data_IF_657877044935
#
_entry.id   IF_657877044935
#
_cell.length_a   1.000
_cell.length_b   1.000
_cell.length_c   1.000
_cell.angle_alpha   90.00
_cell.angle_beta   90.00
_cell.angle_gamma   90.00
#
_symmetry.space_group_name_H-M   'P 1'
#
loop_
_entity.id
_entity.type
_entity.pdbx_description
1 polymer ?
#
# COMPACT_ATOMS: atom_id res chain seq x y z
N UNK A 1 6.18 -12.48 2.00
CA UNK A 1 6.07 -11.83 0.98
C UNK A 1 5.99 -10.01 1.52
N UNK A 2 7.11 -9.27 0.89
CA UNK A 2 7.05 -8.20 1.46
C UNK A 2 6.28 -6.68 0.88
N UNK A 3 5.55 -6.15 1.59
CA UNK A 3 4.60 -5.07 0.87
C UNK A 3 5.50 -3.69 1.35
N UNK A 4 5.96 -3.32 0.33
CA UNK A 4 6.92 -1.59 0.29
C UNK A 4 5.99 -0.78 -0.33
N UNK A 5 5.72 0.52 0.35
CA UNK A 5 5.57 1.73 -0.12
C UNK A 5 6.59 2.22 -0.49
N UNK A 6 7.09 2.86 -1.27
CA UNK A 6 8.26 4.10 -1.71
C UNK A 6 7.38 5.70 -1.00
N UNK A 7 7.78 6.12 0.10
CA UNK A 7 7.87 7.34 0.93
C UNK A 7 7.73 8.66 -0.10
N UNK A 8 9.05 8.54 -0.49
CA UNK A 8 9.30 9.61 -2.04
C UNK A 8 8.36 9.77 -3.04
N UNK A 9 7.85 8.90 -3.40
CA UNK A 9 7.04 8.42 -4.47
C UNK A 9 5.55 8.44 -4.01
N UNK A 10 5.08 8.82 -3.14
CA UNK A 10 4.11 8.68 -2.31
C UNK A 10 2.97 9.99 -2.17
N UNK A 11 2.42 10.27 -3.05
CA UNK A 11 1.78 11.14 -3.70
C UNK A 11 0.44 11.39 -2.49
N UNK A 12 0.19 10.51 -1.76
CA UNK A 12 -0.65 11.15 -0.60
C UNK A 12 -2.25 10.39 -0.80
N UNK A 13 -2.97 10.23 -2.13
CA UNK A 13 -4.36 9.85 -2.58
C UNK A 13 -5.08 9.02 -2.08
N UNK A 14 -4.67 8.34 -0.77
CA UNK A 14 -5.52 7.28 -0.01
C UNK A 14 -6.10 6.15 -0.77
N UNK A 15 -5.44 5.81 -1.80
CA UNK A 15 -6.31 4.47 -3.00
C UNK A 15 -5.65 3.57 -2.73
N UNK A 16 -5.28 3.53 -1.83
CA UNK A 16 -4.34 1.81 -1.20
C UNK A 16 -5.36 1.68 0.14
N UNK A 17 -5.47 2.30 0.92
CA UNK A 17 -6.63 2.63 2.20
C UNK A 17 -7.56 2.02 1.31
N UNK A 18 -8.42 3.05 1.28
CA UNK A 18 -9.93 2.42 0.54
C UNK A 18 -9.79 0.96 0.01
N UNK A 19 -8.95 0.54 -1.05
CA UNK A 19 -9.10 -0.65 -1.57
C UNK A 19 -8.76 -1.70 -0.67
N UNK A 20 -7.65 -1.81 0.24
CA UNK A 20 -6.94 -2.73 1.38
C UNK A 20 -6.92 -1.82 2.94
N UNK A 21 -8.01 -1.42 3.33
CA UNK A 21 -7.61 -0.96 4.43
C UNK A 21 -7.01 -1.56 5.49
N UNK A 22 -6.97 -2.86 5.73
CA UNK A 22 -6.30 -4.20 6.47
C UNK A 22 -4.44 -3.85 6.13
N UNK A 23 -4.45 -3.81 5.10
CA UNK A 23 -2.93 -3.25 4.67
C UNK A 23 -2.12 -2.21 4.70
N UNK A 24 -2.91 -1.15 4.85
CA UNK A 24 -1.96 0.05 4.76
C UNK A 24 -2.92 0.99 5.63
N UNK A 25 -2.03 2.18 5.88
CA UNK A 25 -2.50 3.22 6.71
C UNK A 25 -1.91 4.34 6.06
N UNK A 26 -2.92 5.38 6.57
CA UNK A 26 -2.52 7.12 5.83
C UNK A 26 -2.06 8.04 7.00
N UNK A 27 -0.98 8.44 6.75
CA UNK A 27 -1.28 8.99 8.37
C UNK A 27 -0.93 10.51 7.99
N UNK A 28 -1.19 11.08 9.16
CA UNK A 28 -2.26 13.01 8.99
C UNK A 28 -1.04 13.86 7.81
N UNK A 29 0.20 13.33 7.69
CA UNK A 29 0.69 14.46 6.73
C UNK A 29 0.38 13.44 5.00
N UNK A 30 -0.30 12.42 5.24
CA UNK A 30 -0.62 11.98 3.90
C UNK A 30 -0.04 11.12 3.41
N UNK A 31 1.09 10.21 3.64
CA UNK A 31 1.96 9.51 3.68
C UNK A 31 1.57 7.93 3.94
N UNK A 32 1.42 7.47 2.62
CA UNK A 32 1.13 5.78 3.47
C UNK A 32 1.98 5.03 3.57
N UNK A 33 1.70 4.33 4.58
CA UNK A 33 2.75 2.86 4.65
C UNK A 33 2.07 1.07 4.73
N UNK A 34 2.60 -0.01 5.19
CA UNK A 34 2.01 -0.80 4.93
C UNK A 34 2.21 -1.26 6.82
N UNK A 35 0.54 -1.71 6.90
CA UNK A 35 0.59 -2.20 8.59
C UNK A 35 1.05 -3.11 9.25
N UNK A 36 1.31 -3.96 8.11
CA UNK A 36 2.47 -4.87 8.29
C UNK A 36 3.07 -5.14 6.58
N UNK A 37 4.77 -5.47 7.04
CA UNK A 37 5.56 -5.54 5.91
C UNK A 37 4.92 -7.24 5.04
N UNK A 38 5.12 -7.79 5.94
CA UNK A 38 4.97 -9.27 5.67
C UNK A 38 4.07 -9.76 5.44
N UNK A 39 3.32 -9.78 4.19
CA UNK A 39 1.81 -10.55 3.47
C UNK A 39 1.60 -11.86 3.56
N UNK A 40 1.07 -12.54 3.69
CA UNK A 40 0.51 -13.92 3.30
C UNK A 40 0.22 -13.93 2.09
N UNK A 41 -0.47 -15.34 1.52
CA UNK A 41 -0.93 -15.73 0.23
C UNK A 41 -2.93 -15.15 -0.11
N UNK A 42 -2.96 -15.17 1.70
CA UNK A 42 -4.77 -14.48 1.42
C UNK A 42 -4.42 -13.31 1.75
N UNK A 43 -3.74 -12.39 1.61
CA UNK A 43 -3.23 -10.75 1.42
C UNK A 43 -2.69 -10.37 0.22
N UNK A 44 -2.26 -11.04 -0.65
CA UNK A 44 -1.30 -11.18 -1.74
C UNK A 44 -2.93 -10.21 -2.77
N UNK A 45 -3.79 -10.61 -3.20
CA UNK A 45 -4.73 -10.23 -4.15
C UNK A 45 -5.36 -8.72 -3.68
N UNK A 46 -5.63 -8.28 -2.22
CA UNK A 46 -5.77 -7.25 -1.81
C UNK A 46 -4.36 -6.18 -2.47
N UNK A 47 -3.50 -6.73 -1.92
CA UNK A 47 -2.11 -6.24 -1.55
C UNK A 47 -2.09 -5.52 -3.56
N UNK A 48 -1.97 -6.74 -4.67
CA UNK A 48 -2.00 -6.38 -5.89
C UNK A 48 -2.76 -5.20 -6.62
N UNK A 49 -4.40 -5.34 -5.56
CA UNK A 49 -5.17 -4.45 -5.97
C UNK A 49 -5.24 -3.09 -6.20
N UNK A 50 -4.42 -2.69 -4.36
CA UNK A 50 -3.89 -1.76 -4.43
C UNK A 50 -2.46 -1.47 -4.76
N UNK A 51 -1.85 -2.01 -5.10
CA UNK A 51 -0.87 -1.74 -6.35
C UNK A 51 -0.96 -0.93 -7.63
N UNK A 52 -2.17 -1.80 -7.90
CA UNK A 52 -2.63 -1.51 -9.72
C UNK A 52 -3.67 0.17 -9.69
N UNK A 53 -4.12 0.40 -8.41
CA UNK A 53 -4.57 1.77 -7.83
C UNK A 53 -4.32 2.83 -7.19
N UNK A 54 -2.42 2.59 -7.41
CA UNK A 54 -1.74 3.87 -7.00
C UNK A 54 -0.89 4.26 -7.98
N UNK A 55 -1.43 5.61 -8.09
CA UNK A 55 -1.56 6.80 -9.09
C UNK A 55 0.03 7.07 -9.28
N UNK A 56 1.08 7.13 -8.56
CA UNK A 56 2.08 7.15 -8.72
C UNK A 56 3.23 5.97 -8.70
N UNK A 57 2.41 4.38 -8.70
CA UNK A 57 3.39 3.50 -8.91
C UNK A 57 4.20 3.28 -7.52
N UNK A 58 4.07 3.99 -6.35
CA UNK A 58 4.77 3.91 -4.98
C UNK A 58 4.66 2.65 -4.16
N UNK A 59 3.95 1.90 -4.58
CA UNK A 59 3.53 0.32 -3.63
C UNK A 59 4.00 -0.79 -4.70
N UNK A 60 4.69 -2.04 -4.05
CA UNK A 60 5.45 -2.79 -4.50
C UNK A 60 5.31 -4.39 -3.97
N UNK A 61 5.31 -5.18 -4.09
CA UNK A 61 5.41 -6.33 -3.27
C UNK A 61 7.06 -7.29 -3.50
N UNK A 62 7.97 -7.10 -2.94
CA UNK A 62 9.45 -7.71 -2.94
C UNK A 62 9.24 -9.22 -2.23
#
# INVERSE_FOLDING_TARGET
MKLVVDQDGCGGHGRCVAVAPDLFDLDDDGVSSPITEEIGTDQQAAAEEAIANCPQSAIRIV
#
